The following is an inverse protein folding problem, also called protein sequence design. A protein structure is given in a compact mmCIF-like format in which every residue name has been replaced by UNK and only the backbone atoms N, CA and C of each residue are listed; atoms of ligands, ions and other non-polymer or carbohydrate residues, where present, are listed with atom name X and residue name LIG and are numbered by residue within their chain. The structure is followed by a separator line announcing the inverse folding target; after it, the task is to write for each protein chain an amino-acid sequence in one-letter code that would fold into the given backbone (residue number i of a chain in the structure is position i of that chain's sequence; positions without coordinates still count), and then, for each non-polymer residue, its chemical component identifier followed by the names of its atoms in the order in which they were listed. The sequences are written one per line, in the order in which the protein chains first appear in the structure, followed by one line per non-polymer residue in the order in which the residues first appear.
data_IF_098601549217
#
_entry.id   IF_098601549217
#
_cell.length_a   1.000
_cell.length_b   1.000
_cell.length_c   1.000
_cell.angle_alpha   90.00
_cell.angle_beta   90.00
_cell.angle_gamma   90.00
#
_symmetry.space_group_name_H-M   'P 1'
#
loop_
_entity.id
_entity.type
_entity.pdbx_description
1 polymer ?
#
# COMPACT_ATOMS: atom_id res chain seq x y z
N UNK A 1 5.48 43.89 30.46
CA UNK A 1 5.03 43.81 29.23
C UNK A 1 5.44 44.06 28.42
N UNK A 2 5.89 42.94 27.58
CA UNK A 2 5.75 42.66 25.65
C UNK A 2 6.02 44.10 24.93
N UNK A 3 6.65 43.66 24.46
CA UNK A 3 7.76 42.79 23.71
C UNK A 3 8.93 43.21 22.63
N UNK A 4 10.14 42.51 22.71
CA UNK A 4 11.42 43.19 21.57
C UNK A 4 10.66 42.68 19.95
N UNK A 5 11.04 43.46 19.44
CA UNK A 5 11.19 43.13 18.02
C UNK A 5 12.89 42.77 18.06
N UNK A 6 13.06 42.30 16.99
CA UNK A 6 14.41 41.96 16.44
C UNK A 6 14.57 41.18 15.58
N UNK A 7 14.57 41.80 13.85
CA UNK A 7 15.16 41.32 12.69
C UNK A 7 16.41 40.65 12.62
N UNK A 8 16.68 39.35 12.65
CA UNK A 8 18.12 38.94 11.95
C UNK A 8 17.74 38.17 10.59
N UNK A 9 17.53 38.81 9.44
CA UNK A 9 18.17 37.86 8.38
C UNK A 9 19.92 37.13 8.57
N UNK A 10 20.03 36.12 8.55
CA UNK A 10 21.27 35.16 7.52
C UNK A 10 20.15 34.27 6.14
N UNK A 11 20.79 34.62 5.22
CA UNK A 11 20.44 33.47 3.96
C UNK A 11 21.09 32.09 3.86
N UNK A 12 21.15 31.15 4.27
CA UNK A 12 21.76 29.93 3.85
C UNK A 12 21.02 28.97 2.35
N UNK A 13 21.43 29.41 0.94
CA UNK A 13 20.68 28.76 0.11
C UNK A 13 20.33 27.37 -0.19
N UNK A 14 19.40 26.61 -0.46
CA UNK A 14 19.53 25.61 -0.86
C UNK A 14 20.35 24.37 -0.48
N UNK A 15 19.81 23.39 0.69
CA UNK A 15 19.98 22.03 0.25
C UNK A 15 18.70 21.35 0.30
N UNK A 16 18.72 20.88 -1.01
CA UNK A 16 17.61 19.86 -1.40
C UNK A 16 17.91 18.51 -0.63
N UNK A 17 16.76 18.47 0.84
CA UNK A 17 16.87 16.85 1.25
C UNK A 17 16.02 16.27 0.69
N UNK A 18 15.65 15.62 -0.19
CA UNK A 18 14.44 14.54 -0.13
C UNK A 18 14.02 14.01 0.90
N UNK A 19 13.64 14.78 2.00
CA UNK A 19 12.48 13.88 3.05
C UNK A 19 11.84 12.89 2.56
N UNK A 20 11.92 11.27 2.02
CA UNK A 20 10.70 10.51 2.06
C UNK A 20 9.96 10.70 3.28
N UNK A 21 9.20 9.77 3.19
CA UNK A 21 7.89 9.83 3.84
C UNK A 21 7.66 9.59 5.38
N UNK A 22 8.94 9.24 5.97
CA UNK A 22 9.26 9.08 7.12
C UNK A 22 8.87 10.15 8.35
N UNK A 23 8.21 9.65 9.60
CA UNK A 23 8.00 10.52 10.60
C UNK A 23 8.81 10.65 11.26
N UNK A 24 9.15 11.71 11.88
CA UNK A 24 10.23 11.90 12.77
C UNK A 24 10.95 10.54 13.63
N UNK A 25 12.07 11.12 14.08
CA UNK A 25 12.88 9.42 14.32
C UNK A 25 13.26 10.05 15.34
N UNK A 26 12.02 9.14 17.07
CA UNK A 26 12.47 9.61 18.00
C UNK A 26 11.55 8.74 18.88
N UNK A 27 11.57 8.30 20.33
CA UNK A 27 11.08 7.95 21.34
C UNK A 27 12.10 6.84 21.81
N UNK A 28 11.33 6.02 22.66
CA UNK A 28 12.10 5.01 23.76
C UNK A 28 12.83 3.71 22.80
N UNK A 29 14.21 3.91 23.13
CA UNK A 29 15.02 2.51 22.50
C UNK A 29 14.05 1.56 23.04
N UNK A 30 14.14 0.35 22.21
CA UNK A 30 14.06 -0.92 22.94
C UNK A 30 15.47 -1.66 23.41
N UNK A 31 15.70 -2.29 23.99
CA UNK A 31 16.81 -2.91 24.10
C UNK A 31 17.65 -3.63 22.83
N UNK A 32 18.73 -3.57 23.08
CA UNK A 32 19.66 -4.50 22.03
C UNK A 32 19.14 -5.95 21.93
N UNK A 33 18.87 -6.73 21.44
CA UNK A 33 18.67 -8.09 21.32
C UNK A 33 18.31 -8.72 19.91
N UNK A 34 18.85 -9.71 19.49
CA UNK A 34 18.94 -10.63 17.93
C UNK A 34 17.21 -10.92 17.87
N UNK A 35 16.60 -11.61 18.57
CA UNK A 35 15.10 -12.26 18.44
C UNK A 35 14.28 -11.69 19.57
N UNK A 36 14.52 -10.80 20.00
CA UNK A 36 13.78 -10.35 21.27
C UNK A 36 12.42 -9.51 20.88
N UNK A 37 11.67 -9.27 22.28
CA UNK A 37 10.67 -8.46 21.69
C UNK A 37 10.80 -7.35 22.39
N UNK A 38 9.96 -6.09 22.62
CA UNK A 38 9.90 -5.03 23.48
C UNK A 38 8.83 -6.00 24.44
N UNK A 39 8.46 -5.23 26.23
CA UNK A 39 7.21 -5.38 26.96
C UNK A 39 5.94 -5.22 26.29
N UNK A 40 4.71 -5.79 27.11
CA UNK A 40 3.87 -5.10 26.75
C UNK A 40 3.42 -3.78 26.57
N UNK A 41 3.58 -2.61 25.48
CA UNK A 41 3.13 -0.94 25.32
C UNK A 41 1.99 -1.14 25.37
N UNK A 42 1.08 -0.39 26.43
CA UNK A 42 -0.09 -0.14 26.71
C UNK A 42 -0.26 0.82 25.89
N UNK A 43 -1.66 1.29 24.67
CA UNK A 43 -1.60 2.08 23.89
C UNK A 43 -2.66 3.14 24.59
N UNK A 44 -2.27 4.80 24.61
CA UNK A 44 -2.78 5.51 25.45
C UNK A 44 -4.36 6.03 24.29
N UNK A 45 -4.58 5.17 23.22
CA UNK A 45 -5.97 5.20 22.49
C UNK A 45 -6.15 3.69 22.31
N UNK A 46 -7.42 2.84 21.71
CA UNK A 46 -7.71 2.10 21.66
C UNK A 46 -7.37 2.02 19.61
N UNK A 47 -7.17 0.84 19.22
CA UNK A 47 -6.54 1.08 17.86
C UNK A 47 -7.39 -0.40 17.52
N UNK A 48 -8.09 0.19 16.48
CA UNK A 48 -9.07 -0.90 15.98
C UNK A 48 -8.25 -1.56 14.66
N UNK A 49 -8.53 -3.26 14.77
CA UNK A 49 -7.63 -3.74 13.70
C UNK A 49 -8.72 -4.82 13.09
N UNK A 50 -9.13 -4.23 11.90
CA UNK A 50 -10.50 -5.81 11.37
C UNK A 50 -11.65 -5.97 12.49
N UNK A 51 -12.29 -4.71 12.93
CA UNK A 51 -13.44 -4.92 13.88
C UNK A 51 -12.40 -4.90 15.50
N UNK A 52 -11.83 -6.02 15.67
CA UNK A 52 -10.82 -5.87 16.69
C UNK A 52 -10.52 -4.46 17.57
N UNK A 53 -10.77 -4.94 18.57
CA UNK A 53 -10.39 -3.33 19.45
C UNK A 53 -8.92 -3.95 20.70
N UNK A 54 -7.83 -3.29 20.48
CA UNK A 54 -6.50 -3.32 21.06
C UNK A 54 -5.96 -2.14 21.51
N UNK A 55 -6.02 -2.51 23.02
CA UNK A 55 -5.37 -1.41 24.16
C UNK A 55 -3.95 -1.40 24.09
N UNK A 56 -3.03 -2.41 23.61
CA UNK A 56 -1.63 -3.05 23.42
C UNK A 56 -1.16 -3.43 22.43
N UNK A 57 0.11 -3.46 22.59
CA UNK A 57 1.02 -3.97 21.64
C UNK A 57 2.44 -4.57 21.92
N UNK A 58 3.06 -4.83 20.80
CA UNK A 58 4.18 -5.72 21.29
C UNK A 58 5.48 -5.59 20.14
N UNK A 59 6.14 -4.93 19.90
CA UNK A 59 6.87 -4.51 18.96
C UNK A 59 8.10 -5.44 18.90
N UNK A 60 8.23 -6.93 17.50
CA UNK A 60 9.81 -7.69 17.92
C UNK A 60 10.25 -7.08 16.81
N UNK A 61 11.67 -6.95 17.21
CA UNK A 61 13.26 -6.90 17.02
C UNK A 61 13.18 -7.36 15.33
N UNK A 62 12.34 -8.13 15.21
CA UNK A 62 12.31 -8.84 13.45
C UNK A 62 11.47 -8.13 12.42
N UNK A 63 10.88 -6.74 12.91
CA UNK A 63 10.23 -5.68 11.91
C UNK A 63 8.98 -6.39 11.97
N UNK A 64 8.00 -7.00 13.14
CA UNK A 64 6.65 -6.66 13.05
C UNK A 64 6.15 -6.77 14.36
N UNK A 65 4.60 -6.49 14.29
CA UNK A 65 3.83 -5.98 15.67
C UNK A 65 3.08 -6.80 15.86
N UNK A 66 2.73 -7.73 16.85
CA UNK A 66 1.73 -8.56 17.86
C UNK A 66 0.89 -7.62 18.86
N UNK A 67 -0.35 -8.56 19.03
CA UNK A 67 -1.34 -7.56 19.54
C UNK A 67 -1.56 -8.43 21.13
N UNK A 68 -1.49 -9.56 20.93
CA UNK A 68 -1.71 -10.65 22.06
C UNK A 68 -0.50 -10.78 22.89
N UNK A 69 0.78 -11.26 22.49
CA UNK A 69 1.84 -11.53 22.87
C UNK A 69 3.00 -11.08 21.98
N UNK A 70 4.24 -11.12 23.02
CA UNK A 70 5.74 -10.76 22.48
C UNK A 70 5.39 -12.11 21.27
N UNK A 71 6.27 -12.02 20.28
CA UNK A 71 6.64 -13.33 19.44
C UNK A 71 7.49 -13.19 18.65
N UNK A 72 8.97 -13.97 19.20
CA UNK A 72 9.76 -14.32 18.78
C UNK A 72 10.50 -14.85 17.61
N UNK A 73 9.44 -14.48 16.27
CA UNK A 73 9.86 -15.37 15.24
C UNK A 73 10.89 -14.38 14.19
N UNK A 74 12.06 -14.62 13.89
CA UNK A 74 12.73 -14.61 12.76
C UNK A 74 12.41 -15.13 11.24
N UNK A 75 11.44 -16.02 11.01
CA UNK A 75 11.74 -16.77 9.76
C UNK A 75 10.19 -16.22 9.36
N UNK A 76 10.22 -15.01 8.50
CA UNK A 76 8.87 -14.62 7.71
C UNK A 76 8.35 -16.00 6.84
N UNK A 77 7.02 -15.98 7.01
CA UNK A 77 5.73 -16.53 6.44
C UNK A 77 5.12 -15.62 5.72
N UNK A 78 4.79 -16.44 4.29
CA UNK A 78 4.03 -15.80 3.05
C UNK A 78 2.36 -15.63 3.94
N UNK A 79 2.20 -14.04 3.42
CA UNK A 79 0.50 -13.93 3.78
C UNK A 79 -0.40 -14.33 2.74
N UNK A 80 -1.48 -15.02 2.99
CA UNK A 80 -1.93 -15.42 4.03
C UNK A 80 -1.05 -16.41 5.03
N UNK A 81 -1.05 -16.53 5.85
CA UNK A 81 -0.26 -17.58 7.17
C UNK A 81 -1.52 -18.53 7.33
N UNK A 82 -2.51 -18.28 7.46
CA UNK A 82 -3.83 -18.86 8.64
C UNK A 82 -3.69 -19.26 9.51
N UNK A 83 -2.75 -18.49 10.07
CA UNK A 83 -2.35 -18.38 11.58
C UNK A 83 -3.51 -18.22 12.47
N UNK A 84 -3.26 -17.97 13.86
CA UNK A 84 -3.96 -17.98 14.98
C UNK A 84 -3.85 -16.69 15.82
N UNK A 85 -3.05 -15.46 15.07
CA UNK A 85 -2.71 -14.01 15.56
C UNK A 85 -2.80 -13.45 14.42
N UNK A 86 -3.05 -11.77 15.28
CA UNK A 86 -2.92 -10.74 14.38
C UNK A 86 -1.80 -10.26 14.52
N UNK A 87 -1.20 -10.11 12.80
CA UNK A 87 0.06 -9.31 12.87
C UNK A 87 0.03 -7.75 11.80
N UNK A 88 0.98 -7.19 12.08
CA UNK A 88 1.14 -5.96 11.41
C UNK A 88 2.36 -5.85 11.21
N UNK A 89 3.54 -6.35 10.00
CA UNK A 89 4.57 -6.85 9.85
C UNK A 89 5.42 -5.80 8.14
N UNK A 90 5.87 -4.55 8.74
CA UNK A 90 6.01 -3.49 7.64
C UNK A 90 7.52 -4.26 7.16
N UNK A 91 8.45 -4.74 7.49
CA UNK A 91 9.43 -5.73 7.42
C UNK A 91 9.77 -7.12 8.13
N UNK A 92 9.07 -7.80 7.93
CA UNK A 92 9.56 -9.39 8.76
C UNK A 92 10.19 -9.91 8.36
N UNK A 93 11.57 -10.12 8.93
CA UNK A 93 13.02 -10.37 8.20
C UNK A 93 13.91 -10.58 9.69
N UNK A 94 14.76 -11.47 9.91
CA UNK A 94 15.65 -11.61 10.57
C UNK A 94 16.59 -10.51 11.01
N UNK A 95 16.77 -9.58 11.61
CA UNK A 95 16.84 -8.12 11.91
C UNK A 95 17.84 -8.36 13.20
N UNK A 96 18.71 -7.77 13.47
CA UNK A 96 20.22 -7.71 14.50
C UNK A 96 20.26 -6.35 15.26
N UNK A 97 20.15 -6.15 15.68
CA UNK A 97 20.09 -4.75 16.62
C UNK A 97 21.62 -4.56 17.73
N UNK A 98 21.82 -5.67 17.94
CA UNK A 98 23.51 -5.98 19.11
C UNK A 98 24.42 -5.11 18.35
N UNK A 99 24.70 -4.92 17.41
CA UNK A 99 25.94 -4.22 17.48
C UNK A 99 25.72 -2.80 16.66
N UNK A 100 24.66 -2.63 15.92
CA UNK A 100 24.13 -1.44 15.43
C UNK A 100 22.55 -1.32 15.08
N UNK A 101 21.98 -0.03 14.46
CA UNK A 101 20.78 0.42 14.71
C UNK A 101 20.08 0.21 16.10
N UNK A 102 18.25 0.43 15.96
CA UNK A 102 17.70 1.02 17.16
C UNK A 102 16.70 0.76 16.57
N UNK A 103 15.08 0.23 17.96
CA UNK A 103 14.19 -0.12 17.63
C UNK A 103 13.70 0.99 18.76
N UNK A 104 13.09 1.94 17.94
CA UNK A 104 12.31 3.00 18.74
C UNK A 104 10.50 3.04 18.62
N UNK A 105 10.18 3.05 19.41
CA UNK A 105 8.69 3.26 19.97
C UNK A 105 8.31 4.98 20.88
N UNK A 106 7.57 5.25 20.20
CA UNK A 106 6.54 6.29 20.69
C UNK A 106 4.75 6.43 20.63
N UNK A 107 4.49 7.20 21.67
CA UNK A 107 3.22 7.50 21.22
C UNK A 107 2.80 8.96 22.06
N UNK A 108 2.26 9.62 19.86
CA UNK A 108 1.91 11.10 20.27
C UNK A 108 0.48 11.15 20.83
N UNK A 109 -0.42 12.68 21.13
CA UNK A 109 -1.50 12.56 21.17
C UNK A 109 -2.38 12.49 19.45
N UNK A 110 -1.64 12.05 18.80
CA UNK A 110 -2.09 11.57 17.54
C UNK A 110 -1.18 10.72 16.93
N UNK A 111 -1.20 9.30 16.79
CA UNK A 111 -0.60 7.99 15.97
C UNK A 111 0.95 7.72 16.58
N UNK A 112 1.56 6.83 16.22
CA UNK A 112 2.51 6.09 15.62
C UNK A 112 3.11 4.88 16.61
N UNK A 113 4.03 4.15 15.58
CA UNK A 113 5.47 3.20 16.04
C UNK A 113 6.24 3.17 15.20
N UNK A 114 7.32 3.29 15.21
CA UNK A 114 9.01 3.55 14.34
C UNK A 114 9.46 2.02 14.26
N UNK A 115 10.49 1.78 13.53
CA UNK A 115 11.63 0.66 13.70
C UNK A 115 12.71 0.96 12.96
N UNK A 116 13.61 1.32 13.33
CA UNK A 116 14.93 1.09 12.31
C UNK A 116 15.88 -0.30 12.95
N UNK A 117 16.39 -1.12 12.48
CA UNK A 117 17.21 -2.10 12.51
C UNK A 117 18.23 -2.61 11.30
N UNK A 118 19.07 -2.73 11.78
CA UNK A 118 20.43 -3.66 10.61
C UNK A 118 20.15 -5.08 10.52
N UNK A 119 20.28 -5.56 9.09
CA UNK A 119 20.44 -6.83 9.18
C UNK A 119 21.49 -8.21 9.83
N UNK A 120 21.04 -9.28 10.06
CA UNK A 120 21.78 -10.12 10.45
C UNK A 120 22.32 -10.66 8.93
N UNK A 121 23.59 -11.21 8.99
CA UNK A 121 24.61 -10.82 9.54
C UNK A 121 25.89 -9.84 9.06
N UNK A 122 25.31 -8.89 8.41
CA UNK A 122 26.05 -7.69 7.69
C UNK A 122 25.92 -6.77 8.71
N UNK A 123 27.36 -7.03 9.52
CA UNK A 123 27.71 -5.42 10.20
C UNK A 123 27.86 -4.22 8.84
N UNK A 124 27.03 -3.22 8.98
CA UNK A 124 27.44 -1.86 8.08
C UNK A 124 25.89 -1.51 7.44
N UNK A 125 25.28 -2.53 7.56
CA UNK A 125 23.64 -2.43 6.58
C UNK A 125 23.40 -0.83 6.86
N UNK A 126 22.29 -0.39 6.28
CA UNK A 126 21.17 0.59 7.02
C UNK A 126 20.06 0.11 6.30
N UNK A 127 18.83 -0.05 7.29
CA UNK A 127 17.95 -0.40 6.97
C UNK A 127 16.57 0.52 8.04
N UNK A 128 15.57 1.28 7.44
CA UNK A 128 14.79 2.04 7.74
C UNK A 128 13.02 2.07 7.28
N UNK A 129 12.75 1.35 8.51
CA UNK A 129 10.81 1.35 8.18
C UNK A 129 9.98 1.94 9.31
N UNK A 130 9.15 2.37 9.08
CA UNK A 130 8.17 2.52 10.23
C UNK A 130 7.04 2.23 9.63
N UNK A 131 6.09 1.74 10.79
CA UNK A 131 4.90 1.37 11.20
C UNK A 131 3.95 2.17 12.19
N UNK A 132 3.28 2.88 11.43
CA UNK A 132 2.36 4.46 11.99
C UNK A 132 1.05 3.68 12.32
N UNK A 133 0.58 3.60 13.54
CA UNK A 133 -0.16 3.37 14.07
C UNK A 133 -1.64 4.36 14.15
N UNK A 134 -3.07 4.88 13.29
CA UNK A 134 -3.67 5.68 13.33
C UNK A 134 -5.07 5.23 13.84
N UNK A 135 -5.36 6.17 14.88
CA UNK A 135 -6.96 5.75 15.51
C UNK A 135 -7.51 7.19 15.65
N UNK A 136 -8.78 7.50 15.13
CA UNK A 136 -9.67 8.81 14.72
C UNK A 136 -10.48 8.04 15.43
N UNK A 137 -10.82 7.09 16.39
CA UNK A 137 -12.20 6.40 17.07
C UNK A 137 -12.86 6.00 15.97
N UNK A 138 -13.70 5.96 15.17
CA UNK A 138 -14.10 5.71 13.80
C UNK A 138 -13.53 4.97 13.10
N UNK A 139 -12.02 5.86 12.86
CA UNK A 139 -11.65 5.00 11.65
C UNK A 139 -9.94 4.35 12.29
N UNK A 140 -9.22 3.34 11.86
CA UNK A 140 -7.74 3.25 12.17
C UNK A 140 -7.35 2.95 10.69
N UNK A 141 -6.04 3.05 10.57
CA UNK A 141 -5.12 3.14 9.74
C UNK A 141 -3.72 2.30 10.50
N UNK A 142 -3.09 2.07 9.44
CA UNK A 142 -1.70 1.44 9.10
C UNK A 142 -1.29 2.32 8.37
N UNK A 143 -0.05 3.01 8.44
CA UNK A 143 0.53 3.34 7.39
C UNK A 143 2.51 2.46 7.61
N UNK A 144 3.10 1.66 6.61
CA UNK A 144 4.75 1.51 6.46
C UNK A 144 5.34 2.19 5.65
N UNK A 145 6.10 3.00 5.91
CA UNK A 145 7.28 3.98 5.32
C UNK A 145 8.40 3.22 5.42
N UNK A 146 8.95 2.96 4.14
CA UNK A 146 10.15 2.68 3.86
C UNK A 146 11.52 3.96 3.46
N UNK A 147 12.10 3.76 4.19
CA UNK A 147 13.59 4.84 3.53
C UNK A 147 14.55 3.97 2.89
N UNK A 148 15.77 4.16 3.00
CA UNK A 148 16.63 3.24 2.59
C UNK A 148 16.64 1.47 3.15
N UNK A 149 16.48 0.27 2.01
CA UNK A 149 16.63 -0.69 2.54
C UNK A 149 17.62 -1.52 1.86
N UNK A 150 18.82 -2.58 2.55
CA UNK A 150 19.85 -2.39 2.31
C UNK A 150 19.85 -3.70 1.81
N UNK A 151 20.09 -4.30 0.80
CA UNK A 151 20.12 -5.37 -0.27
C UNK A 151 20.58 -6.78 1.30
N UNK A 152 19.84 -7.85 1.08
CA UNK A 152 20.17 -9.32 1.16
C UNK A 152 19.36 -10.27 0.77
N UNK A 153 19.74 -11.45 0.77
CA UNK A 153 19.54 -12.48 0.10
C UNK A 153 18.39 -13.70 0.89
N UNK A 154 18.32 -13.00 2.44
CA UNK A 154 16.97 -13.59 3.38
C UNK A 154 16.04 -12.66 2.86
N UNK A 155 14.55 -14.16 2.98
CA UNK A 155 13.46 -13.79 2.90
C UNK A 155 12.40 -12.57 3.73
N UNK A 156 11.66 -11.78 3.16
CA UNK A 156 11.08 -10.33 3.43
C UNK A 156 9.89 -10.78 3.14
N UNK A 157 8.83 -10.48 4.47
CA UNK A 157 7.43 -10.01 4.29
C UNK A 157 7.42 -8.78 4.60
N UNK A 158 6.18 -8.04 4.11
CA UNK A 158 5.65 -6.91 4.10
C UNK A 158 4.34 -7.18 4.26
N UNK A 159 3.50 -6.47 4.96
CA UNK A 159 1.76 -6.20 5.02
C UNK A 159 1.51 -6.16 6.61
N UNK A 160 0.49 -6.76 6.35
CA UNK A 160 -0.38 -7.42 7.53
C UNK A 160 -1.22 -8.91 7.74
N UNK A 161 -1.76 -10.06 8.21
CA UNK A 161 -2.54 -10.91 8.15
C UNK A 161 -3.32 -10.74 9.89
N UNK A 162 -4.77 -11.14 9.70
CA UNK A 162 -5.40 -11.51 10.69
C UNK A 162 -5.49 -12.87 11.13
N UNK A 163 -6.22 -13.15 12.56
CA UNK A 163 -6.54 -14.56 12.61
C UNK A 163 -7.36 -15.20 12.08
N UNK A 164 -6.91 -16.52 11.24
CA UNK A 164 -7.04 -17.60 10.09
C UNK A 164 -7.22 -16.53 8.88
N UNK A 165 -6.49 -15.55 8.75
CA UNK A 165 -6.19 -14.49 7.28
C UNK A 165 -7.59 -14.36 6.69
N UNK A 166 -8.57 -13.90 7.67
CA UNK A 166 -9.79 -13.30 7.98
C UNK A 166 -9.74 -11.87 6.80
N UNK A 167 -8.58 -11.30 6.88
CA UNK A 167 -8.30 -10.03 6.55
C UNK A 167 -6.46 -10.39 6.42
N UNK A 168 -6.03 -9.84 4.79
CA UNK A 168 -4.93 -9.79 4.74
C UNK A 168 -4.56 -9.31 3.47
N UNK A 169 -2.74 -8.72 3.66
CA UNK A 169 -2.19 -8.00 2.69
C UNK A 169 -1.29 -8.45 2.51
N UNK A 170 -0.46 -8.76 1.40
CA UNK A 170 1.09 -8.99 1.21
C UNK A 170 1.53 -7.76 0.18
N UNK A 171 2.30 -7.10 0.79
CA UNK A 171 3.19 -5.67 -0.41
C UNK A 171 3.59 -6.40 -1.38
N UNK A 172 3.49 -6.11 -2.76
CA UNK A 172 4.22 -6.10 -4.14
C UNK A 172 5.69 -6.32 -4.13
N UNK A 173 6.42 -7.53 -3.95
CA UNK A 173 7.82 -7.53 -3.48
C UNK A 173 8.47 -8.55 -2.72
N UNK A 174 7.14 -8.57 -1.59
CA UNK A 174 7.79 -9.68 -0.71
C UNK A 174 7.87 -10.89 -0.73
N UNK A 175 9.14 -12.09 -0.46
CA UNK A 175 9.62 -12.64 -0.86
C UNK A 175 10.21 -12.99 -2.10
N UNK A 176 10.41 -11.91 -2.67
CA UNK A 176 10.98 -11.72 -4.17
C UNK A 176 12.44 -11.07 -4.08
N UNK A 177 13.25 -10.95 -5.43
CA UNK A 177 14.96 -9.74 -4.79
C UNK A 177 14.17 -8.58 -4.96
N UNK A 178 12.90 -8.53 -4.91
CA UNK A 178 12.67 -6.53 -5.15
C UNK A 178 11.70 -6.51 -3.86
N UNK A 179 12.60 -7.06 -3.20
CA UNK A 179 12.38 -6.90 -1.08
C UNK A 179 13.53 -5.54 -0.97
N UNK A 180 14.31 -6.03 -1.27
CA UNK A 180 15.28 -5.08 -0.55
C UNK A 180 16.49 -4.80 -1.91
N UNK A 181 17.06 -3.97 -1.14
CA UNK A 181 18.20 -2.91 -2.37
C UNK A 181 17.52 -1.78 -2.91
N UNK A 182 18.17 -1.23 -3.54
CA UNK A 182 18.06 0.26 -4.51
C UNK A 182 16.81 -0.32 -5.12
N UNK A 183 16.60 -1.06 -6.00
CA UNK A 183 15.39 -1.74 -6.56
C UNK A 183 14.30 -2.06 -5.54
N UNK A 184 14.15 -2.10 -4.26
CA UNK A 184 12.90 -2.80 -3.56
C UNK A 184 11.79 -2.09 -3.94
N UNK A 185 10.76 -2.68 -4.13
CA UNK A 185 8.72 -2.17 -4.49
C UNK A 185 8.47 -1.92 -3.03
N UNK A 186 9.41 -1.60 -2.28
CA UNK A 186 8.55 -1.63 -0.87
C UNK A 186 8.99 0.24 -0.85
N UNK A 187 10.29 0.59 -1.24
CA UNK A 187 10.61 2.12 -1.04
C UNK A 187 10.34 2.70 -2.49
N UNK A 188 10.39 1.86 -3.78
CA UNK A 188 10.18 2.45 -4.86
C UNK A 188 8.37 2.36 -5.33
N UNK A 189 7.54 2.15 -5.13
CA UNK A 189 6.37 1.80 -4.71
C UNK A 189 5.14 2.24 -4.07
N UNK A 190 3.85 2.03 -4.02
CA UNK A 190 3.18 2.89 -3.06
C UNK A 190 1.56 2.30 -3.46
N UNK A 191 0.69 2.12 -2.71
CA UNK A 191 -0.93 2.34 -3.27
C UNK A 191 -1.86 3.97 -2.56
N UNK A 192 -0.55 4.67 -2.31
CA UNK A 192 -1.25 6.20 -2.32
C UNK A 192 -0.60 6.82 -2.62
N UNK A 193 0.49 7.21 -3.82
CA UNK A 193 0.92 7.57 -5.05
C UNK A 193 2.32 8.83 -3.78
N UNK A 194 3.06 7.83 -3.24
CA UNK A 194 3.94 8.60 -2.07
C UNK A 194 4.71 7.25 -2.26
N UNK A 195 6.15 7.67 -3.08
CA UNK A 195 7.34 6.44 -3.11
C UNK A 195 7.30 6.34 -1.63
N UNK A 196 7.49 5.00 -1.48
CA UNK A 196 8.07 4.11 0.09
C UNK A 196 6.53 4.48 1.37
N UNK A 197 5.40 4.60 0.64
CA UNK A 197 4.36 4.76 1.85
C UNK A 197 3.66 3.82 1.22
N UNK A 198 3.48 3.27 2.15
CA UNK A 198 2.13 2.60 2.29
C UNK A 198 0.94 2.93 3.25
N UNK A 199 -0.50 2.69 2.91
CA UNK A 199 -1.07 3.18 3.84
C UNK A 199 -2.26 2.47 3.82
N UNK A 200 -3.16 1.69 4.50
CA UNK A 200 -4.21 0.91 4.69
C UNK A 200 -5.26 1.33 6.10
N UNK A 201 -6.33 1.26 5.30
CA UNK A 201 -7.69 1.21 6.73
C UNK A 201 -7.76 0.31 7.19
N UNK A 202 -8.32 0.17 8.16
CA UNK A 202 -7.93 -1.20 9.03
C UNK A 202 -8.79 -1.21 9.97
N UNK A 203 -9.94 -0.67 10.39
CA UNK A 203 -11.44 -0.55 11.25
C UNK A 203 -12.40 -1.17 11.40
N UNK A 204 -13.58 -1.11 11.03
CA UNK A 204 -14.43 -1.92 10.37
C UNK A 204 -14.87 -2.29 9.00
N UNK A 205 -14.76 -1.74 8.17
CA UNK A 205 -14.62 -1.62 6.47
C UNK A 205 -14.50 -2.94 6.08
N UNK A 206 -15.78 -3.22 5.77
CA UNK A 206 -15.67 -4.36 4.74
C UNK A 206 -14.89 -4.36 3.87
N UNK A 207 -14.06 -5.39 3.68
CA UNK A 207 -12.97 -5.56 2.57
C UNK A 207 -13.75 -5.85 1.14
N UNK A 208 -14.83 -5.87 1.05
CA UNK A 208 -15.81 -5.63 -0.33
C UNK A 208 -16.22 -4.21 -0.93
N UNK A 209 -15.60 -4.34 -1.63
CA UNK A 209 -15.54 -3.25 -2.69
C UNK A 209 -15.45 -1.38 -2.23
N UNK A 210 -14.15 -1.27 -1.74
CA UNK A 210 -14.48 0.31 -1.43
C UNK A 210 -14.07 0.96 -2.23
N UNK A 211 -15.39 1.85 -2.74
CA UNK A 211 -14.78 2.97 -3.63
C UNK A 211 -15.03 4.22 -2.88
N UNK A 212 -13.74 5.09 -2.41
CA UNK A 212 -13.11 5.85 -1.96
C UNK A 212 -13.96 5.56 0.08
N UNK A 213 -14.11 4.48 0.27
CA UNK A 213 -14.34 4.28 1.95
C UNK A 213 -16.00 3.77 1.58
N UNK A 214 -16.25 3.83 0.85
CA UNK A 214 -17.93 3.52 0.71
C UNK A 214 -18.57 1.98 -0.02
N UNK A 215 -19.07 0.72 1.19
CA UNK A 215 -19.02 -0.70 0.29
C UNK A 215 -20.36 -0.40 -0.85
N UNK A 216 -20.34 -0.78 -1.98
CA UNK A 216 -21.09 -1.15 -2.27
C UNK A 216 -21.02 -2.30 -4.15
N UNK A 217 -22.10 -3.10 -3.93
CA UNK A 217 -22.13 -3.87 -4.97
C UNK A 217 -22.21 -4.01 -6.02
N UNK A 218 -22.51 -2.95 -7.07
CA UNK A 218 -23.04 -2.63 -7.89
C UNK A 218 -21.64 -1.57 -9.28
N UNK A 219 -20.37 -1.63 -8.95
CA UNK A 219 -19.79 -1.13 -9.05
C UNK A 219 -19.23 0.31 -8.48
N UNK A 220 -18.52 1.56 -9.09
CA UNK A 220 -18.57 2.75 -8.59
C UNK A 220 -19.38 3.74 -8.32
N UNK A 221 -19.57 4.73 -7.76
CA UNK A 221 -20.70 5.60 -7.73
C UNK A 221 -19.99 6.58 -9.15
N UNK A 222 -20.38 7.48 -9.28
CA UNK A 222 -20.51 8.73 -10.36
C UNK A 222 -18.47 9.02 -9.83
N UNK A 223 -17.66 8.91 -10.71
CA UNK A 223 -16.47 9.84 -10.81
C UNK A 223 -16.89 10.68 -11.65
N UNK A 224 -16.22 11.88 -10.40
CA UNK A 224 -15.83 13.32 -11.36
C UNK A 224 -14.31 13.04 -11.98
N UNK A 225 -14.34 13.46 -13.50
CA UNK A 225 -12.94 13.82 -14.13
C UNK A 225 -11.75 14.20 -13.34
N UNK A 226 -10.69 14.64 -12.91
CA UNK A 226 -10.33 15.77 -12.61
C UNK A 226 -9.98 16.79 -13.95
N UNK A 227 -9.64 16.08 -15.29
CA UNK A 227 -9.24 16.79 -16.63
C UNK A 227 -10.83 16.19 -17.70
N UNK A 228 -11.18 16.43 -18.36
CA UNK A 228 -12.10 15.76 -19.28
C UNK A 228 -12.07 14.93 -19.83
N UNK A 229 -12.01 13.60 -20.40
CA UNK A 229 -11.61 12.37 -21.33
C UNK A 229 -12.11 12.62 -22.42
N UNK A 230 -11.50 12.70 -23.92
CA UNK A 230 -12.05 12.83 -25.04
C UNK A 230 -12.18 11.50 -25.61
N UNK A 231 -13.41 10.69 -26.09
CA UNK A 231 -13.39 9.17 -26.33
C UNK A 231 -13.87 9.38 -27.66
N UNK A 232 -13.18 9.22 -28.66
CA UNK A 232 -13.82 8.88 -30.62
C UNK A 232 -14.48 10.80 -30.34
N UNK A 233 -13.79 11.60 -30.27
CA UNK A 233 -14.23 13.35 -30.06
C UNK A 233 -15.46 13.49 -29.56
N UNK A 234 -15.77 12.51 -28.54
CA UNK A 234 -16.69 12.87 -27.34
C UNK A 234 -16.08 13.39 -26.27
N UNK A 235 -16.32 13.89 -25.76
CA UNK A 235 -16.29 14.50 -24.18
C UNK A 235 -16.58 14.04 -22.94
N UNK A 236 -16.29 13.58 -22.07
CA UNK A 236 -16.09 13.25 -20.98
C UNK A 236 -15.79 14.00 -19.41
N UNK A 237 -17.18 14.04 -18.93
CA UNK A 237 -16.72 14.50 -16.99
C UNK A 237 -16.55 13.88 -16.49
N UNK A 238 -17.56 12.47 -16.61
CA UNK A 238 -17.66 11.28 -15.51
C UNK A 238 -16.73 10.27 -16.40
N UNK A 239 -17.08 9.19 -14.94
CA UNK A 239 -16.77 7.72 -15.52
C UNK A 239 -17.14 7.06 -14.15
N UNK A 240 -17.71 5.64 -15.04
CA UNK A 240 -17.94 4.70 -13.66
C UNK A 240 -17.03 3.45 -14.00
N UNK A 241 -16.67 2.74 -12.88
CA UNK A 241 -15.70 1.11 -12.93
C UNK A 241 -16.28 0.44 -11.85
N UNK A 242 -17.00 -0.68 -13.35
CA UNK A 242 -17.51 -2.09 -12.47
C UNK A 242 -16.92 -2.96 -12.61
N UNK A 243 -17.10 -3.99 -11.41
CA UNK A 243 -16.67 -4.82 -10.65
C UNK A 243 -16.51 -6.06 -11.92
N UNK A 244 -16.84 -6.13 -12.94
CA UNK A 244 -16.66 -7.06 -14.16
C UNK A 244 -15.41 -6.66 -14.68
N UNK A 245 -15.07 -5.60 -14.67
CA UNK A 245 -13.57 -5.56 -15.48
C UNK A 245 -13.89 -4.26 -16.98
N UNK A 246 -15.51 -3.60 -16.55
CA UNK A 246 -15.48 -2.54 -17.68
C UNK A 246 -15.10 -1.42 -17.13
N UNK A 247 -15.37 -0.10 -18.17
CA UNK A 247 -15.69 1.09 -17.71
C UNK A 247 -16.71 1.36 -18.40
N UNK A 248 -17.48 3.05 -17.63
CA UNK A 248 -18.54 3.75 -18.66
C UNK A 248 -18.51 4.71 -18.43
N UNK A 249 -19.26 6.24 -19.35
CA UNK A 249 -19.08 7.29 -19.33
C UNK A 249 -20.40 7.63 -18.77
N UNK A 250 -21.43 7.49 -18.93
CA UNK A 250 -22.88 7.84 -19.21
C UNK A 250 -23.43 7.70 -17.81
N UNK A 251 -23.85 6.28 -17.17
CA UNK A 251 -24.18 5.36 -16.42
C UNK A 251 -23.09 4.21 -15.52
N UNK A 252 -23.33 4.22 -14.42
CA UNK A 252 -23.15 2.71 -13.77
C UNK A 252 -23.77 1.38 -14.60
N UNK A 253 -22.92 0.34 -14.91
CA UNK A 253 -23.90 -0.95 -15.59
C UNK A 253 -23.35 -1.80 -15.07
N UNK A 254 -24.31 -2.41 -14.88
CA UNK A 254 -24.11 -4.10 -13.71
C UNK A 254 -23.89 -5.24 -14.36
N UNK A 255 -23.40 -5.13 -15.64
CA UNK A 255 -23.47 -6.40 -16.75
C UNK A 255 -22.37 -7.22 -16.01
N UNK A 256 -22.42 -8.86 -16.41
CA UNK A 256 -21.32 -9.88 -15.69
C UNK A 256 -21.17 -10.95 -17.11
N UNK A 257 -22.26 -10.66 -17.69
CA UNK A 257 -22.05 -11.47 -19.08
C UNK A 257 -21.26 -10.40 -20.29
N UNK A 258 -20.45 -10.62 -21.27
CA UNK A 258 -19.32 -10.12 -22.11
C UNK A 258 -20.81 -9.94 -23.53
N UNK A 259 -20.51 -9.40 -24.42
CA UNK A 259 -21.49 -8.82 -25.39
C UNK A 259 -20.47 -9.21 -26.29
N UNK A 260 -20.63 -8.97 -27.65
CA UNK A 260 -19.24 -9.34 -29.10
C UNK A 260 -19.19 -8.04 -29.45
N UNK A 261 -18.86 -7.30 -29.91
CA UNK A 261 -18.67 -5.61 -30.59
C UNK A 261 -18.46 -6.16 -32.33
N UNK A 262 -19.46 -4.74 -32.67
CA UNK A 262 -19.96 -3.73 -32.63
C UNK A 262 -20.93 -4.27 -31.46
N UNK A 263 -21.57 -3.45 -30.58
CA UNK A 263 -22.49 -4.03 -29.43
C UNK A 263 -23.37 -2.81 -30.46
N UNK A 264 -23.29 -1.83 -30.88
CA UNK A 264 -24.64 -1.13 -31.69
C UNK A 264 -25.65 -0.30 -30.41
N UNK A 265 -25.05 -0.58 -29.31
CA UNK A 265 -25.77 0.09 -28.08
C UNK A 265 -25.51 1.57 -28.02
N UNK A 266 -26.37 1.98 -26.81
CA UNK A 266 -26.47 3.40 -26.69
C UNK A 266 -24.89 4.08 -25.82
N UNK A 267 -24.38 2.90 -25.61
CA UNK A 267 -23.21 3.37 -24.01
C UNK A 267 -22.26 3.06 -25.13
N UNK A 268 -21.24 4.50 -24.64
CA UNK A 268 -19.54 4.37 -24.80
C UNK A 268 -19.22 3.57 -23.29
N UNK A 269 -18.39 2.44 -23.52
CA UNK A 269 -17.98 1.67 -22.56
C UNK A 269 -16.05 1.21 -22.88
N UNK A 270 -15.32 0.85 -22.26
CA UNK A 270 -14.14 0.38 -22.49
C UNK A 270 -13.83 -0.79 -21.58
N UNK A 271 -13.63 -1.76 -22.27
CA UNK A 271 -13.92 -3.34 -21.52
C UNK A 271 -12.12 -3.76 -22.08
N UNK A 272 -11.19 -3.51 -21.02
CA UNK A 272 -10.01 -4.13 -21.23
C UNK A 272 -10.28 -5.60 -20.83
N UNK A 273 -10.60 -6.13 -20.22
CA UNK A 273 -11.53 -7.17 -19.88
C UNK A 273 -12.43 -7.92 -18.90
N UNK A 274 -13.88 -7.83 -20.15
CA UNK A 274 -15.50 -7.58 -18.85
C UNK A 274 -15.50 -9.76 -18.89
N UNK A 275 -16.22 -9.97 -17.39
CA UNK A 275 -16.41 -11.12 -17.30
C UNK A 275 -17.12 -11.08 -15.88
N UNK A 276 -17.89 -12.41 -15.84
CA UNK A 276 -18.34 -12.60 -14.15
C UNK A 276 -17.17 -12.67 -13.10
N UNK A 277 -16.90 -10.94 -12.33
CA UNK A 277 -15.46 -11.09 -11.52
C UNK A 277 -16.47 -11.40 -9.99
N UNK A 278 -15.79 -11.60 -8.81
CA UNK A 278 -15.91 -12.02 -7.61
C UNK A 278 -15.25 -11.38 -6.99
N UNK A 279 -15.26 -10.54 -5.75
CA UNK A 279 -14.31 -9.63 -5.03
C UNK A 279 -14.89 -10.02 -3.54
N UNK A 280 -15.52 -10.81 -3.35
CA UNK A 280 -16.49 -10.85 -2.26
C UNK A 280 -15.30 -11.70 -1.21
N UNK A 281 -14.75 -13.25 -1.91
CA UNK A 281 -13.15 -13.28 -1.13
C UNK A 281 -12.36 -12.99 -1.01
N UNK A 282 -11.44 -12.51 -2.45
CA UNK A 282 -10.30 -12.31 -2.26
C UNK A 282 -10.20 -11.04 -3.76
N UNK A 283 -9.18 -10.09 -3.78
CA UNK A 283 -8.93 -9.33 -4.73
C UNK A 283 -9.93 -8.11 -4.68
N UNK A 284 -8.88 -6.55 -5.64
CA UNK A 284 -9.72 -5.67 -4.87
C UNK A 284 -10.11 -4.75 -6.89
N UNK A 285 -10.80 -4.19 -6.67
CA UNK A 285 -11.18 -3.29 -7.54
C UNK A 285 -10.16 -1.56 -7.41
N UNK A 286 -9.59 -0.97 -7.92
CA UNK A 286 -8.53 0.40 -7.72
C UNK A 286 -8.98 1.09 -8.70
N UNK A 287 -9.04 2.71 -8.05
CA UNK A 287 -9.22 3.65 -9.45
C UNK A 287 -8.53 4.87 -8.82
N UNK A 288 -7.73 5.26 -9.45
CA UNK A 288 -7.01 6.48 -9.12
C UNK A 288 -6.57 7.70 -10.46
N UNK A 289 -6.81 8.74 -10.35
CA UNK A 289 -6.35 9.98 -11.04
C UNK A 289 -4.96 11.09 -10.61
N UNK A 290 -4.64 10.70 -11.66
CA UNK A 290 -3.11 11.91 -11.75
C UNK A 290 -2.98 12.80 -12.70
N UNK A 291 -2.55 13.82 -12.09
CA UNK A 291 -2.54 14.88 -13.18
C UNK A 291 -0.91 15.62 -12.37
N UNK A 292 0.17 14.84 -11.83
CA UNK A 292 1.32 15.30 -11.75
C UNK A 292 1.94 14.05 -11.24
N UNK A 293 3.11 13.58 -11.38
CA UNK A 293 3.75 12.27 -10.65
C UNK A 293 4.45 11.62 -11.32
N UNK A 294 5.39 10.34 -11.05
CA UNK A 294 5.49 9.55 -11.83
C UNK A 294 4.75 8.67 -12.79
N UNK A 295 3.69 8.20 -12.18
CA UNK A 295 2.20 7.96 -13.31
C UNK A 295 2.53 8.60 -14.29
N UNK A 296 2.41 9.65 -14.30
CA UNK A 296 1.37 10.81 -15.26
C UNK A 296 2.93 10.49 -16.41
N UNK A 297 4.13 10.83 -15.86
CA UNK A 297 5.82 10.83 -16.91
C UNK A 297 5.90 9.50 -17.40
N UNK A 298 5.38 8.39 -16.82
CA UNK A 298 5.35 7.21 -17.32
C UNK A 298 4.76 7.27 -18.36
N UNK A 299 3.12 7.44 -18.45
CA UNK A 299 2.31 7.57 -19.64
C UNK A 299 2.66 7.92 -20.19
N UNK A 300 3.25 8.94 -20.52
CA UNK A 300 3.99 10.25 -21.11
C UNK A 300 5.22 9.25 -22.08
N UNK A 301 6.08 9.15 -21.30
CA UNK A 301 6.76 8.57 -21.97
C UNK A 301 6.30 7.11 -22.69
N UNK A 302 5.96 6.44 -22.38
CA UNK A 302 5.12 5.04 -23.08
C UNK A 302 4.14 5.76 -24.47
N UNK A 303 3.80 6.73 -24.39
CA UNK A 303 3.28 7.19 -25.60
C UNK A 303 4.07 7.42 -26.52
N UNK A 304 4.95 8.61 -26.07
CA UNK A 304 5.82 8.42 -26.93
C UNK A 304 6.87 7.41 -27.77
N UNK A 305 7.37 7.03 -26.69
CA UNK A 305 7.75 5.26 -27.39
C UNK A 305 7.13 4.68 -28.12
N UNK A 306 5.60 4.51 -28.30
CA UNK A 306 4.92 3.97 -29.08
C UNK A 306 4.36 4.79 -30.38
N UNK A 307 4.53 6.34 -29.82
CA UNK A 307 3.76 6.90 -31.11
C UNK A 307 4.79 7.82 -31.15
N UNK A 308 6.08 7.86 -31.53
CA UNK A 308 6.51 9.27 -31.29
C UNK A 308 6.49 10.56 -32.32
N UNK A 309 5.94 10.27 -33.34
CA UNK A 309 5.36 11.32 -34.45
C UNK A 309 4.56 12.51 -33.41
N UNK A 310 4.03 11.94 -32.56
CA UNK A 310 3.03 12.63 -31.63
C UNK A 310 3.86 13.62 -30.84
N UNK A 311 4.89 13.78 -30.07
CA UNK A 311 4.97 14.36 -28.88
C UNK A 311 4.04 14.98 -28.06
N UNK A 312 3.64 13.69 -28.01
CA UNK A 312 2.89 14.00 -26.40
C UNK A 312 3.20 14.31 -25.35
N UNK A 313 2.14 14.71 -24.67
CA UNK A 313 2.14 15.22 -23.82
C UNK A 313 1.11 14.74 -22.48
N UNK A 314 1.29 13.78 -21.64
CA UNK A 314 -0.21 13.44 -20.61
C UNK A 314 -0.16 14.50 -19.79
N UNK A 315 -1.73 15.10 -19.80
CA UNK A 315 -1.80 16.27 -19.11
C UNK A 315 -2.60 15.75 -17.34
N UNK A 316 -3.31 14.57 -17.84
CA UNK A 316 -3.93 13.61 -16.87
C UNK A 316 -3.53 12.25 -17.39
N UNK A 317 -4.06 11.25 -16.41
CA UNK A 317 -4.20 9.48 -16.28
C UNK A 317 -5.29 9.13 -15.24
N UNK A 318 -5.85 8.11 -16.26
CA UNK A 318 -7.41 7.38 -15.48
C UNK A 318 -6.66 6.23 -14.97
N UNK A 319 -6.64 5.28 -14.18
CA UNK A 319 -6.41 4.15 -13.61
C UNK A 319 -7.28 3.40 -12.94
N UNK A 320 -7.81 2.39 -13.62
CA UNK A 320 -8.47 1.08 -13.41
C UNK A 320 -8.21 0.09 -12.80
N UNK A 321 -7.89 -0.69 -11.69
CA UNK A 321 -7.37 -2.10 -11.49
C UNK A 321 -8.08 -2.84 -11.10
N UNK A 322 -8.23 -4.12 -11.74
CA UNK A 322 -9.06 -5.16 -10.83
C UNK A 322 -7.81 -6.19 -10.85
N UNK A 323 -7.24 -5.99 -9.07
CA UNK A 323 -6.17 -7.15 -8.60
C UNK A 323 -6.78 -7.85 -8.38
N UNK A 324 -6.02 -9.17 -8.42
CA UNK A 324 -6.34 -10.46 -7.93
C UNK A 324 -7.69 -11.19 -7.63
N UNK A 325 -8.95 -10.33 -8.96
CA UNK A 325 -10.09 -10.67 -8.30
C UNK A 325 -10.22 -12.28 -9.03
N UNK A 326 -11.08 -12.70 -8.18
CA UNK A 326 -11.69 -14.35 -8.93
C UNK A 326 -12.51 -14.40 -9.81
N UNK A 327 -12.95 -15.16 -10.68
CA UNK A 327 -13.81 -15.34 -11.17
C UNK A 327 -15.38 -15.98 -10.33
N UNK A 328 -16.38 -15.66 -10.21
CA UNK A 328 -17.40 -16.14 -9.87
C UNK A 328 -17.65 -17.42 -10.49
N UNK A 329 -18.28 -18.70 -9.54
CA UNK A 329 -18.48 -18.80 -7.91
C UNK A 329 -17.03 -18.88 -7.05
N UNK A 330 -15.96 -19.23 -7.87
CA UNK A 330 -14.51 -19.41 -7.49
C UNK A 330 -14.25 -18.35 -6.40
N UNK A 331 -14.68 -17.83 -5.29
CA UNK A 331 -14.39 -16.51 -4.46
C UNK A 331 -13.24 -16.93 -3.75
N UNK A 332 -11.81 -16.64 -4.00
CA UNK A 332 -10.81 -16.93 -2.57
C UNK A 332 -9.52 -17.92 -3.46
N UNK A 333 -9.84 -18.07 -4.70
CA UNK A 333 -8.85 -19.34 -5.15
C UNK A 333 -7.67 -18.29 -6.36
N UNK A 334 -7.86 -17.34 -6.20
CA UNK A 334 -6.57 -16.68 -7.36
C UNK A 334 -4.98 -16.69 -5.67
N UNK A 335 -4.32 -17.45 -5.92
CA UNK A 335 -3.14 -17.31 -5.32
C UNK A 335 -2.30 -16.26 -5.77
N UNK A 336 -1.74 -15.51 -4.61
CA UNK A 336 -0.75 -14.48 -5.54
C UNK A 336 0.50 -14.77 -5.84
N UNK A 337 0.69 -16.36 -6.23
CA UNK A 337 2.00 -17.00 -7.10
C UNK A 337 1.28 -16.73 -8.39
N UNK A 338 0.17 -16.60 -9.23
CA UNK A 338 0.18 -16.55 -10.66
C UNK A 338 0.53 -14.95 -11.05
N UNK A 339 0.23 -14.18 -10.64
CA UNK A 339 1.40 -13.09 -10.95
C UNK A 339 2.33 -12.42 -11.54
N UNK A 340 3.46 -12.91 -10.50
CA UNK A 340 5.00 -13.05 -10.65
C UNK A 340 5.06 -13.85 -12.36
N UNK A 341 4.33 -14.95 -12.58
CA UNK A 341 4.73 -15.51 -13.96
C UNK A 341 4.44 -14.63 -15.04
N UNK A 342 3.45 -14.02 -15.26
CA UNK A 342 3.24 -12.45 -15.94
C UNK A 342 4.42 -11.64 -16.51
N UNK A 343 4.93 -10.74 -14.97
CA UNK A 343 5.41 -9.93 -15.75
C UNK A 343 7.00 -10.58 -15.94
N UNK A 344 7.36 -11.69 -16.01
CA UNK A 344 7.85 -12.05 -17.07
C UNK A 344 8.14 -12.40 -18.04
N UNK A 345 7.32 -12.40 -18.53
CA UNK A 345 7.09 -12.57 -20.32
C UNK A 345 7.15 -11.94 -21.11
N UNK A 346 7.01 -10.50 -20.33
CA UNK A 346 7.30 -9.24 -21.90
C UNK A 346 8.59 -8.71 -21.73
N UNK A 347 9.50 -9.41 -21.26
CA UNK A 347 10.96 -9.05 -21.00
C UNK A 347 12.12 -10.07 -22.21
N UNK A 348 11.65 -10.56 -23.11
CA UNK A 348 12.29 -11.54 -23.45
C UNK A 348 12.55 -10.93 -25.20
#
# INVERSE_FOLDING_TARGET
MVILFFHFFFLIQHILFFLGPLYPINGIASSQSDDGSSPQISLNRPFVFFGQTYNQIYVNHNGHLTFDAAWSSFSPQMFPMHGSRDIIAPLWVDLDNRENGQVYYNQYNSASVLQQVAYYPTTGTRTTVQAVLISGGQYSFVLMNYGVIAATSRHIQAGYDTVHSAHHFSIPGSFSSNSSGPDSNFRLSSNVNVAGRWAFRVDRGSTGCTFNGNTRTRGSPRITLLRPFVYFGQTYNYIYVNQNGHLTFNAAWNSYTPQRFPMHGPRDFIAPFWTDLDNRGNGHVYYNQYTTGSVLQQATQDINTHFPGLNFNANWVFVATWYEVAYYPNSGTVSQHSVTDLLQKHIS
#
